data_IF_925971536020
#
_entry.id   IF_925971536020
#
_cell.length_a   1.000
_cell.length_b   1.000
_cell.length_c   1.000
_cell.angle_alpha   90.00
_cell.angle_beta   90.00
_cell.angle_gamma   90.00
#
_symmetry.space_group_name_H-M   'P 1'
#
loop_
_entity.id
_entity.type
_entity.pdbx_description
1 polymer ?
#
# COMPACT_ATOMS: atom_id res chain seq x y z
N UNK A 1 7.98 13.20 -15.80
CA UNK A 1 6.71 12.76 -14.98
C UNK A 1 6.56 12.49 -13.61
N UNK A 2 5.59 12.28 -12.66
CA UNK A 2 5.62 12.23 -11.40
C UNK A 2 6.11 10.89 -11.09
N UNK A 3 6.01 9.79 -11.73
CA UNK A 3 7.02 8.83 -12.02
C UNK A 3 8.24 8.62 -12.06
N UNK A 4 8.65 9.59 -13.00
CA UNK A 4 10.53 9.97 -13.21
C UNK A 4 10.50 10.60 -11.60
N UNK A 5 10.23 11.66 -11.77
CA UNK A 5 10.29 11.96 -10.21
C UNK A 5 10.24 11.29 -8.98
N UNK A 6 9.44 10.47 -8.64
CA UNK A 6 9.71 9.45 -7.55
C UNK A 6 11.19 8.34 -7.93
N UNK A 7 10.94 8.14 -9.05
CA UNK A 7 12.16 7.37 -9.05
C UNK A 7 13.46 7.76 -8.77
N UNK A 8 13.90 9.04 -9.31
CA UNK A 8 15.03 9.62 -8.70
C UNK A 8 14.70 9.78 -7.23
N UNK A 9 13.58 10.19 -6.65
CA UNK A 9 14.11 10.18 -5.47
C UNK A 9 14.09 9.26 -4.79
N UNK A 10 14.00 8.38 -5.17
CA UNK A 10 14.55 6.98 -4.30
C UNK A 10 16.03 6.56 -4.91
N UNK A 11 16.88 6.57 -6.44
CA UNK A 11 18.05 6.44 -6.78
C UNK A 11 18.42 7.27 -5.73
N UNK A 12 18.33 8.79 -4.94
CA UNK A 12 19.00 9.52 -4.47
C UNK A 12 19.21 9.04 -2.88
N UNK A 13 18.00 8.51 -2.51
CA UNK A 13 17.80 7.60 -1.13
C UNK A 13 18.98 6.99 -1.37
N UNK A 14 18.86 5.70 -2.41
CA UNK A 14 19.99 4.96 -2.65
C UNK A 14 21.24 5.14 -2.41
N UNK A 15 21.89 6.45 -3.44
CA UNK A 15 23.16 6.77 -2.96
C UNK A 15 23.64 7.53 -2.04
N UNK A 16 22.81 7.92 -1.11
CA UNK A 16 23.19 8.15 0.18
C UNK A 16 23.13 6.58 1.27
N UNK A 17 22.75 5.71 0.44
CA UNK A 17 23.13 4.72 1.67
C UNK A 17 22.55 4.37 2.52
N UNK A 18 21.50 5.27 2.53
CA UNK A 18 20.32 4.60 3.60
C UNK A 18 19.75 3.52 3.30
N UNK A 19 19.76 2.31 4.66
CA UNK A 19 19.16 1.55 4.63
C UNK A 19 17.63 1.37 4.78
N UNK A 20 16.92 2.67 5.41
CA UNK A 20 15.78 2.54 5.31
C UNK A 20 14.70 3.97 4.62
N UNK A 21 14.02 4.06 3.52
CA UNK A 21 13.45 5.09 2.87
C UNK A 21 12.14 4.92 3.86
N UNK A 22 11.69 6.40 3.90
CA UNK A 22 10.43 6.22 4.64
C UNK A 22 10.03 7.21 3.70
N UNK A 23 8.56 7.05 3.04
CA UNK A 23 8.15 7.80 2.24
C UNK A 23 6.19 7.97 2.38
N UNK A 24 6.09 9.17 2.23
CA UNK A 24 4.51 9.44 2.29
C UNK A 24 3.96 9.75 1.14
N UNK A 25 3.06 8.47 1.40
CA UNK A 25 2.14 8.26 -0.26
C UNK A 25 2.95 8.34 -1.81
N UNK A 26 3.72 7.58 -1.77
CA UNK A 26 4.80 7.82 -2.63
C UNK A 26 3.68 7.54 -4.45
N UNK A 27 2.82 6.99 -4.63
CA UNK A 27 2.00 7.17 -5.58
C UNK A 27 1.15 8.12 -6.32
N UNK A 28 0.87 8.85 -4.63
CA UNK A 28 -0.42 10.10 -5.03
C UNK A 28 0.23 11.09 -6.47
N UNK A 29 -0.64 10.96 -7.07
CA UNK A 29 -0.92 11.64 -7.85
C UNK A 29 -0.14 11.18 -9.13
N UNK A 30 -0.34 9.95 -9.43
CA UNK A 30 0.46 8.74 -10.28
C UNK A 30 -0.83 7.99 -11.27
N UNK A 31 -0.17 8.08 -12.22
CA UNK A 31 -1.33 7.27 -13.42
C UNK A 31 -0.91 5.98 -12.79
N UNK A 32 -1.92 5.01 -12.80
CA UNK A 32 -1.87 3.48 -12.67
C UNK A 32 -0.55 2.56 -12.94
N UNK A 33 -0.19 2.57 -14.38
CA UNK A 33 1.71 2.71 -14.93
C UNK A 33 2.77 2.80 -14.20
N UNK A 34 2.81 4.11 -14.24
CA UNK A 34 3.99 4.56 -12.94
C UNK A 34 3.71 4.89 -11.64
N UNK A 35 2.02 4.24 -10.79
CA UNK A 35 2.23 3.57 -9.52
C UNK A 35 3.04 2.26 -9.35
N UNK A 36 2.29 1.65 -10.77
CA UNK A 36 2.88 0.08 -10.69
C UNK A 36 4.56 -0.15 -10.44
N UNK A 37 5.31 0.82 -11.79
CA UNK A 37 6.36 1.01 -11.56
C UNK A 37 7.10 1.44 -10.37
N UNK A 38 6.82 2.31 -9.71
CA UNK A 38 7.45 2.86 -8.44
C UNK A 38 7.10 1.75 -7.41
N UNK A 39 6.03 1.03 -7.20
CA UNK A 39 5.77 0.01 -6.17
C UNK A 39 6.60 -0.94 -6.70
N UNK A 40 7.14 -1.57 -7.81
CA UNK A 40 7.61 -3.20 -8.63
C UNK A 40 8.84 -2.51 -7.88
N UNK A 41 9.60 -0.80 -8.04
CA UNK A 41 10.97 -0.77 -8.01
C UNK A 41 10.97 -1.10 -6.23
N UNK A 42 10.03 -0.38 -5.01
CA UNK A 42 9.98 -0.12 -3.63
C UNK A 42 10.62 -2.23 -3.30
N UNK A 43 9.42 -2.64 -3.85
CA UNK A 43 9.71 -3.79 -3.86
C UNK A 43 10.98 -4.78 -4.02
N UNK A 44 11.17 -4.45 -5.08
CA UNK A 44 12.77 -5.23 -5.17
C UNK A 44 13.81 -4.35 -4.49
N UNK A 45 13.79 -3.19 -4.23
CA UNK A 45 14.73 -2.80 -2.82
C UNK A 45 14.39 -3.68 -1.44
N UNK A 46 13.16 -3.73 -1.27
CA UNK A 46 13.32 -4.66 0.31
C UNK A 46 13.55 -5.80 -0.36
N UNK A 47 13.39 -6.77 -1.63
CA UNK A 47 14.19 -7.84 -1.65
C UNK A 47 15.37 -7.83 -1.57
N UNK A 48 16.21 -6.85 -1.53
CA UNK A 48 17.63 -6.14 -1.48
C UNK A 48 18.41 -5.99 0.18
N UNK A 49 17.15 -5.74 0.97
CA UNK A 49 17.72 -6.04 1.93
C UNK A 49 17.37 -4.11 2.85
N UNK A 50 16.60 -3.20 2.33
CA UNK A 50 16.04 -2.03 2.13
C UNK A 50 14.87 -2.62 3.08
N UNK A 51 14.88 -1.55 4.22
CA UNK A 51 13.63 -1.22 5.28
C UNK A 51 12.56 -0.16 3.98
N UNK A 52 11.28 -0.43 3.58
CA UNK A 52 10.53 0.54 3.04
C UNK A 52 9.39 0.65 4.24
N UNK A 53 9.38 1.92 4.45
CA UNK A 53 8.30 2.38 4.83
C UNK A 53 6.99 3.09 3.96
N UNK A 54 6.16 3.14 4.38
CA UNK A 54 5.18 4.20 3.30
C UNK A 54 3.80 4.08 3.64
N UNK A 55 3.36 5.43 3.53
CA UNK A 55 1.74 5.50 3.74
C UNK A 55 0.66 5.32 2.87
N UNK A 56 -0.18 5.15 2.96
CA UNK A 56 -1.39 4.93 1.53
C UNK A 56 -2.58 4.85 2.32
N UNK A 57 -3.51 5.71 1.50
CA UNK A 57 -4.80 5.04 1.43
C UNK A 57 -5.36 3.96 0.76
N UNK A 58 -4.55 2.84 -0.22
CA UNK A 58 -4.92 2.10 -0.83
C UNK A 58 -4.89 0.51 -0.19
N UNK A 59 -5.89 0.24 0.45
CA UNK A 59 -5.45 -1.26 1.19
C UNK A 59 -5.19 -1.95 0.08
N UNK A 60 -5.67 -2.02 -1.51
CA UNK A 60 -5.04 -3.00 -2.42
C UNK A 60 -3.51 -2.90 -2.63
N UNK A 61 -2.94 -1.67 -2.21
CA UNK A 61 -1.22 -1.51 -2.44
C UNK A 61 -1.01 -2.58 -1.17
N UNK A 62 -1.38 -2.31 -0.07
CA UNK A 62 -1.10 -3.35 1.14
C UNK A 62 -0.84 -4.41 1.03
N UNK A 63 -2.16 -4.75 0.07
CA UNK A 63 -2.53 -6.55 -0.15
C UNK A 63 -1.01 -6.63 -1.35
N UNK A 64 -0.58 -6.16 -2.17
CA UNK A 64 -0.01 -6.35 -3.15
C UNK A 64 1.62 -6.18 -2.87
N UNK A 65 1.77 -5.75 -2.36
CA UNK A 65 3.26 -5.16 -2.01
C UNK A 65 3.46 -4.94 -0.21
N UNK A 66 2.91 -5.51 0.63
CA UNK A 66 3.07 -5.58 1.55
C UNK A 66 3.91 -6.18 2.13
N UNK A 67 4.58 -6.29 3.33
CA UNK A 67 4.92 -7.35 4.05
C UNK A 67 4.15 -7.05 5.26
N UNK A 68 3.94 -6.45 5.67
CA UNK A 68 3.00 -5.54 6.80
C UNK A 68 2.27 -4.53 6.68
N UNK A 69 1.46 -4.95 7.03
CA UNK A 69 0.66 -3.20 7.34
C UNK A 69 0.10 -2.93 8.77
N UNK A 70 0.31 -1.55 9.05
CA UNK A 70 0.27 -0.71 10.23
C UNK A 70 -1.23 -0.36 10.08
N UNK A 71 -2.15 -0.17 10.67
CA UNK A 71 -3.59 0.89 10.61
C UNK A 71 -3.31 1.87 11.23
N UNK A 72 -3.75 2.94 11.11
CA UNK A 72 -3.73 4.41 12.11
C UNK A 72 -4.64 4.85 11.50
N UNK A 73 -5.06 5.27 12.81
CA UNK A 73 -6.88 5.69 13.22
C UNK A 73 -6.24 7.20 14.26
N UNK A 74 -6.80 7.75 13.94
CA UNK A 74 -7.01 9.22 15.14
C UNK A 74 -5.49 9.06 16.37
N UNK A 75 -4.04 8.73 15.34
CA UNK A 75 -2.95 8.83 16.21
C UNK A 75 -2.71 7.49 16.48
N UNK A 76 -3.59 6.93 16.33
CA UNK A 76 -3.06 5.86 17.08
C UNK A 76 -3.17 4.46 16.28
N UNK A 77 -1.97 3.66 16.47
CA UNK A 77 -1.98 2.31 15.77
C UNK A 77 -3.35 1.24 15.82
N UNK A 78 -3.88 0.85 14.89
CA UNK A 78 -5.89 0.74 15.29
C UNK A 78 -4.95 -1.46 15.25
N UNK A 79 -4.08 -1.52 14.60
CA UNK A 79 -3.54 -2.68 14.10
C UNK A 79 -2.19 -2.70 13.44
N UNK A 80 -1.57 -4.22 13.66
CA UNK A 80 -0.53 -4.41 13.02
C UNK A 80 0.01 -5.77 12.72
N UNK A 81 0.61 -5.81 11.59
CA UNK A 81 0.57 -7.44 11.16
C UNK A 81 0.46 -7.64 9.79
N UNK A 82 0.28 -8.76 9.34
CA UNK A 82 -0.41 -8.85 7.51
C UNK A 82 -1.12 -8.38 7.04
N UNK A 83 -1.17 -8.18 5.82
CA UNK A 83 -1.67 -7.29 5.40
C UNK A 83 -3.64 -8.31 5.53
N UNK A 84 -3.14 -9.66 5.25
CA UNK A 84 -4.48 -10.34 4.74
C UNK A 84 -4.69 -10.81 6.32
N UNK A 85 -4.34 -10.68 7.28
CA UNK A 85 -4.72 -10.82 9.14
C UNK A 85 -5.19 -9.30 9.13
N UNK A 86 -4.63 -8.36 8.93
CA UNK A 86 -5.12 -7.23 9.78
C UNK A 86 -6.01 -6.67 9.10
N UNK A 87 -6.03 -6.62 7.94
CA UNK A 87 -6.84 -5.36 6.40
C UNK A 87 -8.45 -6.37 6.52
N UNK A 88 -9.14 -6.15 8.14
CA UNK A 88 -10.05 -7.12 8.03
C UNK A 88 -11.56 -6.05 6.95
N UNK A 89 -12.34 -6.95 6.29
CA UNK A 89 -13.94 -6.04 5.75
C UNK A 89 -14.13 -5.15 7.24
N UNK A 90 -14.48 -5.88 8.58
CA UNK A 90 -14.85 -5.19 9.64
C UNK A 90 -14.22 -3.68 9.95
N UNK A 91 -12.46 -3.97 9.77
CA UNK A 91 -12.10 -2.53 10.15
C UNK A 91 -11.81 -1.98 9.17
N UNK A 92 -11.84 -2.41 7.83
CA UNK A 92 -11.56 -1.75 7.07
C UNK A 92 -13.27 -0.65 6.77
N UNK A 93 -14.26 -0.96 7.04
CA UNK A 93 -15.28 -0.37 6.81
C UNK A 93 -15.50 0.03 8.26
N UNK A 94 -15.10 0.45 9.27
CA UNK A 94 -14.62 0.95 10.76
C UNK A 94 -14.08 2.30 10.01
N UNK A 95 -12.74 2.29 9.13
CA UNK A 95 -11.98 3.50 9.10
C UNK A 95 -12.72 4.51 7.93
N UNK A 96 -13.35 3.57 6.73
CA UNK A 96 -14.15 4.26 5.83
C UNK A 96 -15.14 4.85 5.74
N UNK A 97 -15.58 4.06 6.88
CA UNK A 97 -17.60 4.57 6.86
C UNK A 97 -18.67 4.08 5.99
N UNK A 98 -17.91 3.14 5.06
CA UNK A 98 -18.36 2.62 4.38
C UNK A 98 -18.22 1.25 4.48
N UNK A 99 -19.53 0.08 3.62
CA UNK A 99 -19.46 -0.61 3.64
C UNK A 99 -18.48 -1.43 2.73
N UNK A 100 -17.32 -2.36 3.11
CA UNK A 100 -16.63 -2.65 1.55
C UNK A 100 -16.90 -4.53 1.63
N UNK A 101 -15.93 -5.14 0.65
CA UNK A 101 -15.72 -5.83 0.68
C UNK A 101 -14.74 -6.29 -0.23
N UNK A 102 -13.98 -7.77 0.54
CA UNK A 102 -12.92 -8.32 0.06
C UNK A 102 -12.99 -9.35 -0.68
N UNK A 103 -12.16 -9.44 -1.78
CA UNK A 103 -12.45 -10.77 -2.64
C UNK A 103 -10.87 -11.23 -3.26
N UNK A 104 -10.66 -12.73 -3.03
CA UNK A 104 -9.59 -13.30 -3.50
C UNK A 104 -9.32 -12.71 -5.03
N UNK A 105 -8.07 -12.11 -5.74
CA UNK A 105 -7.79 -11.95 -6.51
C UNK A 105 -7.00 -13.26 -7.74
N UNK A 106 -8.38 -13.70 -7.97
CA UNK A 106 -8.17 -15.14 -9.16
C UNK A 106 -7.50 -16.40 -8.39
N UNK A 107 -6.31 -16.90 -8.69
CA UNK A 107 -5.30 -17.86 -8.20
C UNK A 107 -4.11 -16.59 -7.90
N UNK A 108 -3.72 -15.46 -7.53
CA UNK A 108 -2.72 -14.97 -7.04
C UNK A 108 -2.32 -14.79 -5.82
N UNK A 109 -3.37 -15.30 -4.97
CA UNK A 109 -3.05 -15.18 -3.19
C UNK A 109 -3.36 -13.75 -2.78
N UNK A 110 -3.59 -13.05 -3.46
CA UNK A 110 -3.82 -11.58 -3.29
C UNK A 110 -5.51 -11.27 -2.99
N UNK A 111 -5.47 -10.31 -2.08
CA UNK A 111 -7.20 -9.96 -1.98
C UNK A 111 -6.98 -8.25 -2.42
N UNK A 112 -8.31 -7.86 -3.02
CA UNK A 112 -8.60 -6.60 -3.46
C UNK A 112 -9.79 -6.30 -2.29
N UNK A 113 -10.13 -4.97 -2.57
CA UNK A 113 -10.87 -4.68 -1.39
C UNK A 113 -12.07 -3.33 -3.01
N UNK A 114 -12.99 -3.33 -2.47
CA UNK A 114 -14.05 -2.54 -3.36
C UNK A 114 -15.49 -1.79 -2.45
N UNK A 115 -15.84 -1.03 -2.47
CA UNK A 115 -16.99 -0.82 -1.87
C UNK A 115 -18.11 -1.21 -2.15
N UNK A 116 -19.04 -1.91 -1.50
CA UNK A 116 -20.39 -2.62 -1.35
C UNK A 116 -21.05 -1.84 -1.97
N UNK A 117 -21.41 -2.12 -3.52
CA UNK A 117 -22.85 -1.84 -4.01
C UNK A 117 -24.27 -1.61 -3.33
N UNK A 118 -24.73 -0.41 -3.55
CA UNK A 118 -26.24 -0.18 -2.80
C UNK A 118 -27.10 -1.00 -3.92
N UNK A 119 -27.88 -1.86 -2.65
CA UNK A 119 -29.13 -2.94 -3.76
C UNK A 119 -29.67 -2.20 -4.41
N UNK A 120 -30.42 -2.29 -5.73
CA UNK A 120 -30.90 -2.03 -6.76
C UNK A 120 -30.40 -0.80 -7.52
N UNK A 121 -29.34 -0.59 -7.55
CA UNK A 121 -28.56 0.55 -8.67
C UNK A 121 -27.72 -0.46 -9.62
#
# INVERSE_FOLDING_TARGET
SGGEQQLVLIARAIAQQAGILIMDEPCANLDYGNQARVMEELKRLSREGYLIVQSTHSPDQAFLYADQAAVLSDGVIRAFGKPEEVLTEALLEAMYGIPVRLFDAGDTGRKLCMPERVKGE
#
